data_IF_744427206990
#
_entry.id   IF_744427206990
#
_cell.length_a   1.000
_cell.length_b   1.000
_cell.length_c   1.000
_cell.angle_alpha   90.00
_cell.angle_beta   90.00
_cell.angle_gamma   90.00
#
_symmetry.space_group_name_H-M   'P 1'
#
loop_
_entity.id
_entity.type
_entity.pdbx_description
1 polymer ?
#
# COMPACT_ATOMS: atom_id res chain seq x y z
N UNK A 1 18.10 -6.63 -15.72
CA UNK A 1 17.73 -8.09 -15.33
C UNK A 1 16.68 -8.38 -14.57
N UNK A 2 16.04 -9.00 -15.13
CA UNK A 2 14.75 -9.41 -14.24
C UNK A 2 14.62 -10.09 -13.16
N UNK A 3 13.40 -9.92 -12.17
CA UNK A 3 13.21 -10.51 -11.24
C UNK A 3 13.54 -11.98 -11.33
N UNK A 4 13.93 -12.46 -10.59
CA UNK A 4 14.05 -13.86 -9.85
C UNK A 4 12.56 -14.74 -9.86
N UNK A 5 12.14 -15.30 -10.74
CA UNK A 5 10.74 -16.08 -10.44
C UNK A 5 10.88 -16.89 -9.31
N UNK A 6 11.71 -17.50 -9.18
CA UNK A 6 12.20 -18.63 -7.82
C UNK A 6 12.15 -18.13 -6.37
N UNK A 7 12.67 -16.79 -6.48
CA UNK A 7 12.68 -16.36 -5.24
C UNK A 7 11.75 -15.27 -4.68
N UNK A 8 11.08 -14.50 -5.88
CA UNK A 8 9.74 -13.79 -5.36
C UNK A 8 8.55 -14.41 -5.95
N UNK A 9 7.94 -14.44 -4.68
CA UNK A 9 6.02 -14.59 -5.30
C UNK A 9 5.64 -13.70 -6.15
N UNK A 10 4.48 -14.52 -7.20
CA UNK A 10 4.15 -14.36 -8.12
C UNK A 10 3.59 -12.66 -8.10
N UNK A 11 2.77 -12.41 -6.79
CA UNK A 11 2.48 -10.53 -6.91
C UNK A 11 3.43 -9.58 -6.21
N UNK A 12 4.66 -10.48 -5.47
CA UNK A 12 5.98 -9.38 -5.11
C UNK A 12 6.10 -9.48 -6.54
N UNK A 13 6.60 -10.27 -7.36
CA UNK A 13 7.21 -9.87 -8.07
C UNK A 13 6.18 -8.92 -9.30
N UNK A 14 5.19 -9.16 -9.44
CA UNK A 14 4.28 -7.96 -10.52
C UNK A 14 4.49 -6.86 -9.70
N UNK A 15 4.42 -6.52 -8.75
CA UNK A 15 4.89 -5.31 -8.28
C UNK A 15 5.81 -5.00 -8.32
N UNK A 16 6.71 -5.71 -8.58
CA UNK A 16 8.38 -5.23 -8.61
C UNK A 16 8.86 -5.03 -9.88
N UNK A 17 8.07 -5.71 -11.49
CA UNK A 17 8.14 -5.33 -12.30
C UNK A 17 7.48 -4.44 -13.01
N UNK A 18 5.81 -3.83 -12.61
CA UNK A 18 5.16 -3.18 -13.04
C UNK A 18 5.29 -2.00 -12.28
N UNK A 19 5.39 -1.36 -10.80
CA UNK A 19 5.77 -0.59 -9.66
C UNK A 19 7.12 0.01 -9.43
N UNK A 20 8.01 -1.05 -9.02
CA UNK A 20 9.31 -0.82 -8.82
C UNK A 20 10.09 -0.43 -9.90
N UNK A 21 10.23 -1.08 -10.59
CA UNK A 21 10.44 -0.76 -11.95
C UNK A 21 10.14 0.48 -13.02
N UNK A 22 8.85 0.77 -13.01
CA UNK A 22 8.76 2.14 -13.53
C UNK A 22 9.18 3.55 -12.64
N UNK A 23 9.01 2.92 -11.14
CA UNK A 23 9.67 4.19 -10.17
C UNK A 23 11.11 4.06 -9.98
N UNK A 24 11.91 3.14 -10.48
CA UNK A 24 13.29 3.10 -10.63
C UNK A 24 13.84 3.86 -12.22
N UNK A 25 13.20 3.70 -13.11
CA UNK A 25 12.99 4.15 -14.17
C UNK A 25 12.92 5.89 -13.70
N UNK A 26 11.54 6.47 -13.69
CA UNK A 26 11.34 7.26 -13.77
C UNK A 26 12.65 8.60 -12.62
N UNK A 27 12.80 7.75 -11.54
CA UNK A 27 13.20 9.02 -10.57
C UNK A 27 15.17 8.26 -11.00
N UNK A 28 15.52 7.91 -11.77
CA UNK A 28 17.11 7.44 -11.99
C UNK A 28 17.93 6.72 -11.47
N UNK A 29 17.18 5.84 -10.75
CA UNK A 29 17.46 4.74 -9.81
C UNK A 29 17.64 3.57 -10.31
N UNK A 30 17.83 3.15 -11.88
CA UNK A 30 17.41 1.74 -12.30
C UNK A 30 18.49 0.98 -11.96
N UNK A 31 20.08 1.65 -12.08
CA UNK A 31 21.05 0.67 -12.01
C UNK A 31 20.96 0.33 -10.23
N UNK A 32 20.93 1.01 -9.02
CA UNK A 32 20.57 0.54 -7.78
C UNK A 32 19.42 -0.45 -7.54
N UNK A 33 18.26 -0.56 -8.35
CA UNK A 33 17.18 -1.30 -8.63
C UNK A 33 17.73 -2.93 -8.51
N UNK A 34 18.74 -2.64 -9.99
CA UNK A 34 18.38 -4.37 -10.09
C UNK A 34 19.81 -4.40 -9.26
N UNK A 35 20.90 -3.56 -8.83
CA UNK A 35 21.68 -4.42 -7.90
C UNK A 35 20.67 -4.65 -6.79
N UNK A 36 19.69 -4.35 -6.01
CA UNK A 36 18.68 -4.81 -5.08
C UNK A 36 18.03 -5.84 -5.47
N UNK A 37 17.75 -6.34 -6.85
CA UNK A 37 17.25 -7.64 -7.20
C UNK A 37 18.47 -8.72 -7.49
N UNK A 38 19.53 -8.15 -7.71
CA UNK A 38 20.81 -8.95 -7.72
C UNK A 38 21.19 -9.88 -6.07
N UNK A 39 21.19 -8.98 -5.37
CA UNK A 39 21.24 -9.20 -3.67
C UNK A 39 20.07 -9.91 -3.08
N UNK A 40 19.24 -10.49 -4.00
CA UNK A 40 17.86 -10.92 -3.52
C UNK A 40 17.31 -10.68 -2.20
N UNK A 41 17.17 -8.96 -2.19
CA UNK A 41 16.30 -7.76 -1.10
C UNK A 41 15.09 -8.39 -1.02
N UNK A 42 14.14 -8.58 0.07
CA UNK A 42 12.81 -8.61 -0.22
C UNK A 42 12.13 -7.34 -0.93
N UNK A 43 11.36 -7.88 -1.45
CA UNK A 43 10.13 -6.86 -1.97
C UNK A 43 10.01 -5.90 -1.40
N UNK A 44 9.38 -5.79 -0.01
CA UNK A 44 9.10 -4.47 0.33
C UNK A 44 10.27 -3.54 0.82
N UNK A 45 11.17 -4.54 0.90
CA UNK A 45 12.38 -3.24 1.42
C UNK A 45 13.08 -2.43 -0.24
N UNK A 46 12.68 -3.22 -1.09
CA UNK A 46 13.12 -2.62 -2.70
C UNK A 46 12.25 -1.90 -2.48
N UNK A 47 10.97 -1.89 -2.43
CA UNK A 47 9.88 -0.63 -2.57
C UNK A 47 10.16 0.42 -1.88
N UNK A 48 10.56 0.38 -0.60
CA UNK A 48 10.23 0.94 0.77
C UNK A 48 11.81 2.15 0.23
N UNK A 49 12.28 1.55 -0.28
CA UNK A 49 14.35 2.17 -0.33
C UNK A 49 13.84 3.24 -1.86
N UNK A 50 13.33 2.50 -2.98
CA UNK A 50 12.61 3.04 -4.31
C UNK A 50 12.13 4.47 -3.83
N UNK A 51 11.10 4.26 -3.25
CA UNK A 51 10.09 5.24 -2.92
C UNK A 51 10.63 6.31 -1.95
N UNK A 52 11.28 5.89 -0.98
CA UNK A 52 11.67 7.01 0.43
C UNK A 52 10.63 6.48 1.45
N UNK A 53 10.13 5.31 1.46
CA UNK A 53 9.30 5.20 2.35
C UNK A 53 7.68 5.65 2.37
N UNK A 54 7.74 6.77 1.33
CA UNK A 54 6.35 6.80 0.89
C UNK A 54 5.05 5.27 0.40
N UNK A 55 5.89 4.15 -0.60
CA UNK A 55 5.03 3.41 -0.62
C UNK A 55 5.95 2.21 0.73
N UNK A 56 5.22 0.76 0.92
CA UNK A 56 5.65 -0.42 1.09
C UNK A 56 4.13 -1.33 0.35
N UNK A 57 4.84 -2.40 1.09
CA UNK A 57 4.52 -3.90 1.04
C UNK A 57 3.69 -3.91 2.52
N UNK A 58 2.27 -3.97 2.65
CA UNK A 58 1.61 -4.37 3.57
C UNK A 58 1.00 -5.87 3.29
N UNK A 59 1.19 -7.19 4.12
CA UNK A 59 1.16 -8.44 3.80
C UNK A 59 -0.36 -8.50 4.61
N UNK A 60 -1.10 -9.28 4.78
CA UNK A 60 -2.29 -9.81 5.05
C UNK A 60 -2.20 -11.23 5.87
N UNK A 61 -3.10 -11.75 6.62
CA UNK A 61 -2.92 -12.76 7.58
C UNK A 61 -2.37 -14.24 6.30
N UNK A 62 -2.83 -13.91 5.54
CA UNK A 62 -2.51 -15.35 4.43
C UNK A 62 -1.26 -15.29 3.64
N UNK A 63 -0.23 -14.02 4.45
CA UNK A 63 0.62 -13.30 3.92
C UNK A 63 0.89 -12.94 2.39
N UNK A 64 0.04 -12.11 1.47
CA UNK A 64 0.03 -11.84 0.31
C UNK A 64 0.03 -9.73 0.62
N UNK A 65 1.11 -9.37 -0.18
CA UNK A 65 1.41 -8.56 -0.58
C UNK A 65 0.29 -7.61 -1.28
N UNK A 66 -0.03 -5.90 -0.18
CA UNK A 66 -0.80 -5.29 -1.30
C UNK A 66 0.18 -4.28 -0.78
N UNK A 67 0.00 -2.93 -1.95
CA UNK A 67 1.08 -1.96 -2.52
C UNK A 67 0.41 -0.58 -1.88
N UNK A 68 0.79 -0.68 -0.67
CA UNK A 68 0.11 0.82 0.02
C UNK A 68 1.36 2.04 -0.02
N UNK A 69 0.19 3.01 -0.16
CA UNK A 69 0.75 4.63 0.35
C UNK A 69 0.61 5.08 1.93
N UNK A 70 2.07 5.93 2.01
CA UNK A 70 1.84 6.37 3.62
C UNK A 70 0.93 7.54 4.05
N UNK A 71 0.29 8.02 4.37
CA UNK A 71 -0.14 8.98 4.56
C UNK A 71 0.02 9.55 6.06
N UNK A 72 0.55 10.59 6.45
CA UNK A 72 1.38 11.02 7.87
C UNK A 72 0.32 11.97 8.14
N UNK A 73 0.16 11.90 9.54
CA UNK A 73 -0.75 12.70 10.19
C UNK A 73 -0.81 14.20 10.09
N UNK A 74 -1.49 15.06 9.81
CA UNK A 74 -1.67 16.75 9.46
C UNK A 74 -2.84 17.04 10.28
N UNK A 75 -3.02 18.72 10.09
CA UNK A 75 -4.17 19.03 10.72
C UNK A 75 -5.09 19.48 9.71
N UNK A 76 -6.74 19.96 10.18
CA UNK A 76 -7.13 20.28 9.18
C UNK A 76 -7.27 21.53 8.34
N UNK A 77 -6.23 22.84 9.19
CA UNK A 77 -5.42 23.84 9.10
C UNK A 77 -4.85 23.73 7.55
N UNK A 78 -3.70 22.64 7.82
CA UNK A 78 -3.07 22.08 6.22
C UNK A 78 -3.29 21.91 4.91
N UNK A 79 -4.78 21.79 5.04
CA UNK A 79 -5.47 21.22 4.13
C UNK A 79 -6.66 22.19 3.15
N UNK A 80 -7.36 23.11 4.58
CA UNK A 80 -8.69 23.54 4.22
C UNK A 80 -8.42 25.19 4.85
N UNK A 81 -7.78 25.82 4.50
CA UNK A 81 -7.28 27.11 5.60
C UNK A 81 -8.72 27.23 5.84
N UNK A 82 -8.74 28.20 7.13
CA UNK A 82 -9.17 28.30 8.08
C UNK A 82 -10.34 27.33 8.99
N UNK A 83 -10.19 25.84 8.53
CA UNK A 83 -10.75 25.00 9.10
C UNK A 83 -10.68 24.74 10.89
N UNK A 84 -9.35 25.51 11.33
CA UNK A 84 -8.63 25.28 12.27
C UNK A 84 -8.05 24.05 13.13
N UNK A 85 -6.68 23.75 13.77
CA UNK A 85 -5.92 23.55 14.35
C UNK A 85 -6.24 21.86 14.88
N UNK A 86 -7.42 21.04 14.44
CA UNK A 86 -8.47 19.89 14.78
C UNK A 86 -7.16 18.86 13.38
N UNK A 87 -7.06 17.97 14.29
CA UNK A 87 -5.97 16.84 13.84
C UNK A 87 -7.52 16.18 12.68
N UNK A 88 -7.07 15.80 11.91
CA UNK A 88 -7.91 15.18 10.37
C UNK A 88 -8.64 13.89 11.56
N UNK A 89 -10.05 13.83 10.87
CA UNK A 89 -10.61 12.46 11.36
C UNK A 89 -9.58 11.57 11.28
N UNK A 90 -9.39 11.29 10.34
CA UNK A 90 -9.01 9.95 9.31
C UNK A 90 -7.80 9.35 9.98
N UNK A 91 -6.99 9.99 10.75
CA UNK A 91 -6.18 9.56 11.72
C UNK A 91 -6.77 9.50 13.42
N UNK A 92 -7.83 9.83 13.71
CA UNK A 92 -8.32 9.64 14.82
C UNK A 92 -9.23 7.91 14.97
N UNK A 93 -9.09 6.98 15.43
CA UNK A 93 -9.40 5.83 16.17
C UNK A 93 -9.89 5.75 17.12
N UNK A 94 -10.70 4.38 17.75
CA UNK A 94 -11.05 4.40 18.78
C UNK A 94 -10.51 4.34 20.10
N UNK A 95 -8.60 4.09 20.00
CA UNK A 95 -7.83 3.79 20.71
C UNK A 95 -6.84 5.19 20.96
N UNK A 96 -7.53 6.45 20.00
CA UNK A 96 -6.94 7.41 19.91
C UNK A 96 -6.19 7.89 18.72
N UNK A 97 -5.31 9.09 18.33
CA UNK A 97 -4.82 9.66 17.35
C UNK A 97 -3.17 8.48 16.16
N UNK A 98 -3.54 7.98 15.65
CA UNK A 98 -2.34 7.76 14.87
C UNK A 98 -1.47 8.42 14.22
N UNK A 99 -0.20 8.49 13.88
CA UNK A 99 0.73 9.23 13.05
C UNK A 99 0.79 9.13 11.70
N UNK A 100 0.01 7.75 11.53
CA UNK A 100 -0.19 7.82 10.21
C UNK A 100 -0.95 6.89 9.86
N UNK A 101 -1.13 6.46 8.06
CA UNK A 101 -2.83 5.61 7.67
C UNK A 101 -1.66 5.00 6.71
N UNK A 102 -2.12 4.02 6.35
CA UNK A 102 -2.04 3.31 4.91
C UNK A 102 -3.29 3.37 4.06
N UNK A 103 -3.25 3.63 3.02
CA UNK A 103 -4.27 3.74 1.87
C UNK A 103 -3.73 3.10 0.94
N UNK A 104 -4.79 2.32 -0.03
CA UNK A 104 -4.22 1.55 -0.82
C UNK A 104 -3.88 2.08 -2.38
N UNK A 105 -2.31 1.71 -3.07
CA UNK A 105 -1.68 2.63 -3.73
C UNK A 105 -3.12 2.54 -5.02
N UNK A 106 -3.58 1.65 -5.76
CA UNK A 106 -4.30 0.80 -6.82
C UNK A 106 -5.79 1.05 -6.30
N UNK A 107 -6.64 0.65 -7.51
CA UNK A 107 -7.80 0.18 -6.83
C UNK A 107 -7.68 -1.06 -7.04
N UNK A 108 -8.68 -1.47 -6.16
CA UNK A 108 -8.16 -3.10 -4.91
C UNK A 108 -9.27 -3.80 -6.25
N UNK A 109 -8.36 -4.75 -6.73
CA UNK A 109 -9.33 -6.35 -6.83
C UNK A 109 -9.32 -6.80 -5.73
N UNK A 110 -10.76 -7.79 -6.20
CA UNK A 110 -11.06 -8.31 -4.97
C UNK A 110 -11.26 -10.01 -5.59
N UNK A 111 -9.95 -11.37 -5.02
CA UNK A 111 -10.54 -12.35 -4.87
C UNK A 111 -11.36 -12.92 -3.76
N UNK A 112 -10.62 -13.59 -2.28
CA UNK A 112 -10.72 -13.84 -1.39
C UNK A 112 -10.38 -12.35 -0.67
N UNK A 113 -9.68 -11.58 -0.74
CA UNK A 113 -9.86 -10.31 -0.12
C UNK A 113 -9.37 -9.14 -1.16
N UNK A 114 -9.35 -7.74 -0.52
CA UNK A 114 -9.20 -6.60 -1.31
C UNK A 114 -7.22 -6.52 -1.61
N UNK A 115 -6.68 -6.50 -2.80
CA UNK A 115 -5.33 -6.23 -2.89
C UNK A 115 -5.44 -5.10 -3.67
N UNK A 116 -4.19 -4.21 -3.01
CA UNK A 116 -4.00 -3.54 -4.33
C UNK A 116 -2.85 -3.70 -5.07
N UNK A 117 -2.83 -3.86 -6.16
CA UNK A 117 -1.61 -4.70 -7.40
C UNK A 117 -1.75 -3.73 -8.82
N UNK A 118 -0.37 -3.61 -9.16
CA UNK A 118 -0.56 -2.61 -10.64
C UNK A 118 -0.92 -2.98 -11.59
N UNK A 119 -1.27 -2.68 -12.38
CA UNK A 119 -1.49 -3.13 -13.79
C UNK A 119 -2.63 -4.00 -13.62
N UNK A 120 -3.58 -4.37 -13.01
CA UNK A 120 -4.82 -5.05 -12.72
C UNK A 120 -5.71 -4.31 -13.13
N UNK A 121 -7.10 -5.33 -14.13
CA UNK A 121 -8.49 -4.65 -13.97
C UNK A 121 -9.07 -4.31 -12.46
N UNK A 122 -9.49 -3.53 -12.16
CA UNK A 122 -9.83 -3.40 -11.19
C UNK A 122 -11.67 -3.76 -10.39
N UNK A 123 -11.95 -4.16 -9.36
CA UNK A 123 -12.90 -5.23 -9.07
C UNK A 123 -14.09 -3.90 -8.83
N UNK A 124 -15.26 -4.13 -10.49
CA UNK A 124 -16.35 -2.60 -10.13
C UNK A 124 -17.52 -3.72 -9.84
N UNK A 125 -18.95 -2.54 -9.80
CA UNK A 125 -19.71 -3.21 -9.78
C UNK A 125 -20.22 -4.14 -8.09
N UNK A 126 -19.33 -3.64 -6.91
CA UNK A 126 -19.75 -4.29 -5.67
C UNK A 126 -20.80 -3.73 -4.57
N UNK A 127 -20.76 -4.73 -4.05
CA UNK A 127 -21.71 -3.55 -2.92
C UNK A 127 -21.38 -3.09 -1.85
N UNK A 128 -21.56 -2.27 -0.73
CA UNK A 128 -20.47 -2.18 0.11
C UNK A 128 -20.39 -2.95 0.85
N UNK A 129 -21.42 -3.70 1.15
CA UNK A 129 -20.95 -5.05 2.23
C UNK A 129 -19.70 -5.92 2.00
N UNK A 130 -20.18 -6.38 0.35
CA UNK A 130 -19.25 -7.06 -0.28
C UNK A 130 -17.63 -6.64 0.14
N UNK A 131 -17.43 -5.67 -0.27
CA UNK A 131 -16.18 -4.55 -0.03
C UNK A 131 -15.79 -4.29 1.29
N UNK A 132 -16.48 -4.16 2.32
CA UNK A 132 -16.51 -4.06 3.65
C UNK A 132 -16.24 -5.76 3.91
N UNK A 133 -16.61 -6.86 3.50
CA UNK A 133 -15.98 -8.36 3.69
C UNK A 133 -14.77 -8.41 3.65
N UNK A 134 -14.86 -8.00 2.04
CA UNK A 134 -12.84 -8.52 1.39
C UNK A 134 -12.27 -8.00 2.23
N UNK A 135 -12.44 -6.10 2.59
CA UNK A 135 -11.18 -5.96 3.24
C UNK A 135 -11.24 -6.07 4.66
N UNK A 136 -12.27 -7.04 5.94
CA UNK A 136 -11.97 -7.72 6.74
C UNK A 136 -11.31 -8.59 6.95
N UNK A 137 -11.85 -9.66 5.75
CA UNK A 137 -10.55 -10.57 5.39
C UNK A 137 -9.45 -10.61 5.55
N UNK A 138 -8.80 -9.72 5.47
CA UNK A 138 -7.12 -9.32 5.45
C UNK A 138 -6.80 -9.31 7.09
N UNK A 139 -7.39 -9.41 7.99
CA UNK A 139 -7.20 -9.45 9.19
C UNK A 139 -7.55 -7.95 10.19
N UNK A 140 -7.00 -8.04 11.30
CA UNK A 140 -6.82 -7.08 11.85
C UNK A 140 -6.57 -5.66 11.43
N UNK A 141 -6.96 -4.26 11.75
CA UNK A 141 -6.38 -3.24 11.71
C UNK A 141 -6.89 -2.94 10.12
N UNK A 142 -7.26 -3.57 9.20
CA UNK A 142 -8.05 -3.55 7.63
C UNK A 142 -8.98 -3.27 8.06
N UNK A 143 -9.73 -1.67 7.53
CA UNK A 143 -11.24 -1.53 7.37
C UNK A 143 -11.55 -0.64 5.76
N UNK A 144 -12.56 -1.00 5.15
CA UNK A 144 -12.90 -0.70 4.12
C UNK A 144 -13.39 1.00 4.69
N UNK A 145 -12.42 1.65 3.94
CA UNK A 145 -12.72 3.17 3.20
C UNK A 145 -12.86 2.80 1.62
N UNK A 146 -13.59 3.67 1.15
CA UNK A 146 -13.72 4.04 -0.19
C UNK A 146 -12.50 3.25 -1.76
N UNK A 147 -10.97 3.09 -0.38
CA UNK A 147 -10.01 2.43 -1.11
C UNK A 147 -9.47 1.58 0.62
N UNK A 148 -9.18 0.48 0.53
CA UNK A 148 -8.86 0.02 1.56
C UNK A 148 -7.92 0.75 2.40
N UNK A 149 -8.07 0.93 3.77
CA UNK A 149 -7.72 1.70 4.97
C UNK A 149 -6.77 0.72 6.05
N UNK A 150 -5.68 0.85 6.10
CA UNK A 150 -5.39 0.28 7.42
C UNK A 150 -4.42 1.16 8.23
N UNK A 151 -5.16 1.49 9.47
CA UNK A 151 -4.70 2.09 10.86
C UNK A 151 -3.41 1.36 11.42
N UNK A 152 -2.45 1.70 11.51
CA UNK A 152 -1.15 0.75 12.38
C UNK A 152 -0.92 1.78 13.56
N UNK A 153 -0.92 1.05 14.83
CA UNK A 153 -1.36 1.51 16.48
C UNK A 153 -0.23 2.37 16.44
N UNK A 154 1.24 1.99 15.64
CA UNK A 154 2.24 3.24 16.19
C UNK A 154 3.67 1.83 17.12
#
# INVERSE_FOLDING_TARGET
>A
MLPDHTFYPPMELLILESFADRCAKITGQTRFFHTLLQYKVPAKIIVEKLTGRTNTLVYDDAGLPSLMVRIPCFCLEQVIPHAGNAVHPMFQTSRGQVQYVWLSKYQNITKKCAYSLPDQGPRNFISYDEALECCQAKGPGWQAHRLSLRLDPG
#
